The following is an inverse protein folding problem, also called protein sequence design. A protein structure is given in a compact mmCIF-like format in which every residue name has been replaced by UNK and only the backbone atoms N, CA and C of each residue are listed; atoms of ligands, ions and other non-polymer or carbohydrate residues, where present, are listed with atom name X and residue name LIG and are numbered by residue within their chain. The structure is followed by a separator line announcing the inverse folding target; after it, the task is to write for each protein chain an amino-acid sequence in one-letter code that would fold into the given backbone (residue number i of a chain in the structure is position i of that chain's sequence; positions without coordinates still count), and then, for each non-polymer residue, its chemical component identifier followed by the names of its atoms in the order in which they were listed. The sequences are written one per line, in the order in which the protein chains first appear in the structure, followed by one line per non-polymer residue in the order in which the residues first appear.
data_IF_558129503972
#
_entry.id   IF_558129503972
#
_cell.length_a   1.000
_cell.length_b   1.000
_cell.length_c   1.000
_cell.angle_alpha   90.00
_cell.angle_beta   90.00
_cell.angle_gamma   90.00
#
_symmetry.space_group_name_H-M   'P 1'
#
loop_
_entity.id
_entity.type
_entity.pdbx_description
1 polymer ?
#
# COMPACT_ATOMS: atom_id res chain seq x y z
N UNK A 1 38.60 0.69 -23.20
CA UNK A 1 37.82 0.08 -22.54
C UNK A 1 36.47 0.18 -22.33
N UNK A 2 35.27 -0.56 -22.34
CA UNK A 2 33.97 -0.32 -22.72
C UNK A 2 33.36 0.31 -21.41
N UNK A 3 32.40 1.21 -21.47
CA UNK A 3 31.57 1.77 -20.76
C UNK A 3 30.41 1.04 -21.29
N UNK A 4 29.99 0.63 -19.83
CA UNK A 4 28.73 -0.33 -20.02
C UNK A 4 27.49 0.25 -18.95
N UNK A 5 26.65 0.36 -19.08
CA UNK A 5 25.14 0.61 -18.70
C UNK A 5 25.39 1.95 -18.00
N UNK A 6 24.89 2.67 -18.90
CA UNK A 6 23.49 3.90 -17.92
C UNK A 6 22.19 3.47 -17.52
N UNK A 7 22.33 2.45 -16.21
CA UNK A 7 20.64 2.38 -15.89
C UNK A 7 20.19 2.76 -15.25
N UNK A 8 18.42 3.25 -15.72
CA UNK A 8 17.59 4.37 -15.92
C UNK A 8 17.74 4.98 -14.47
N UNK A 9 18.27 6.33 -14.79
CA UNK A 9 17.61 7.20 -13.60
C UNK A 9 15.85 7.06 -13.20
N UNK A 10 16.01 6.77 -12.24
CA UNK A 10 14.34 6.67 -12.10
C UNK A 10 13.70 7.96 -11.56
N UNK A 11 12.76 8.78 -11.95
CA UNK A 11 12.42 10.22 -11.83
C UNK A 11 11.61 10.17 -11.15
N UNK A 12 11.51 10.18 -9.72
CA UNK A 12 10.74 10.41 -8.24
C UNK A 12 9.78 11.66 -8.62
N UNK A 13 10.40 12.52 -9.18
CA UNK A 13 9.43 14.02 -9.79
C UNK A 13 8.27 13.29 -10.06
N UNK A 14 8.29 12.48 -11.07
CA UNK A 14 7.02 12.01 -12.10
C UNK A 14 6.15 11.13 -11.12
N UNK A 15 6.49 10.25 -9.94
CA UNK A 15 5.96 9.48 -8.58
C UNK A 15 5.17 10.47 -7.54
N UNK A 16 6.28 11.33 -7.40
CA UNK A 16 5.85 12.30 -6.13
C UNK A 16 4.70 13.41 -6.34
N UNK A 17 4.91 13.55 -7.61
CA UNK A 17 4.28 14.97 -8.04
C UNK A 17 2.63 14.41 -7.73
N UNK A 18 1.64 13.52 -8.24
CA UNK A 18 0.64 12.85 -7.62
C UNK A 18 0.09 12.73 -5.88
N UNK A 19 0.94 12.90 -5.53
CA UNK A 19 1.32 12.33 -4.06
C UNK A 19 0.99 13.98 -3.16
N UNK A 20 1.68 15.16 -3.58
CA UNK A 20 1.88 16.17 -3.70
C UNK A 20 0.75 16.66 -3.73
N UNK A 21 0.20 16.96 -4.87
CA UNK A 21 -1.19 17.78 -5.62
C UNK A 21 -2.11 17.42 -4.60
N UNK A 22 -2.74 15.98 -4.33
CA UNK A 22 -3.54 15.22 -3.43
C UNK A 22 -3.94 15.27 -2.30
N UNK A 23 -3.35 15.85 -1.79
CA UNK A 23 -3.17 16.40 0.05
C UNK A 23 -3.64 17.64 -0.18
N UNK A 24 -4.31 18.69 -1.17
CA UNK A 24 -5.39 19.98 -1.63
C UNK A 24 -6.38 19.47 -2.47
N UNK A 25 -6.23 18.25 -3.60
CA UNK A 25 -7.09 17.68 -4.29
C UNK A 25 -7.44 16.60 -4.16
N UNK A 26 -8.56 15.83 -4.96
CA UNK A 26 -8.28 14.74 -4.85
C UNK A 26 -7.67 14.06 -6.02
N UNK A 27 -7.46 12.18 -5.63
CA UNK A 27 -6.26 11.57 -5.97
C UNK A 27 -7.01 11.08 -7.34
N UNK A 28 -6.63 11.19 -8.61
CA UNK A 28 -7.33 11.19 -9.81
C UNK A 28 -6.86 9.67 -9.98
N UNK A 29 -7.76 8.85 -10.61
CA UNK A 29 -7.41 7.23 -11.20
C UNK A 29 -6.34 7.68 -12.41
N UNK A 30 -6.52 8.55 -13.50
CA UNK A 30 -5.44 8.89 -14.20
C UNK A 30 -3.96 8.82 -13.90
N UNK A 31 -3.66 9.20 -12.65
CA UNK A 31 -2.53 9.05 -11.84
C UNK A 31 -2.15 8.07 -11.60
N UNK A 32 -3.08 7.41 -11.50
CA UNK A 32 -2.85 5.36 -10.88
C UNK A 32 -1.44 4.84 -11.31
N UNK A 33 -1.76 4.46 -12.93
CA UNK A 33 -0.79 3.95 -13.36
C UNK A 33 0.75 4.23 -13.26
N UNK A 34 0.68 5.62 -13.31
CA UNK A 34 2.58 6.11 -13.23
C UNK A 34 2.51 6.04 -11.25
N UNK A 35 1.74 6.01 -11.00
CA UNK A 35 2.08 5.68 -9.50
C UNK A 35 2.57 3.58 -9.26
N UNK A 36 2.01 3.01 -9.76
CA UNK A 36 1.98 2.40 -9.36
C UNK A 36 3.03 1.04 -10.56
N UNK A 37 3.19 2.02 -11.64
CA UNK A 37 4.81 1.80 -12.28
C UNK A 37 5.72 2.06 -11.35
N UNK A 38 5.93 3.36 -10.47
CA UNK A 38 7.11 3.67 -9.58
C UNK A 38 7.20 3.41 -8.61
N UNK A 39 6.23 2.52 -7.90
CA UNK A 39 6.42 1.35 -7.04
C UNK A 39 6.93 0.10 -7.23
N UNK A 40 6.67 -0.58 -8.86
CA UNK A 40 7.35 -1.59 -8.87
C UNK A 40 8.54 -1.46 -9.43
N UNK A 41 8.85 -0.46 -10.13
CA UNK A 41 10.36 -0.27 -10.59
C UNK A 41 11.11 0.17 -9.33
N UNK A 42 11.01 0.59 -8.57
CA UNK A 42 11.80 1.41 -6.94
C UNK A 42 11.77 0.41 -6.09
N UNK A 43 10.87 -0.59 -6.21
CA UNK A 43 10.67 -2.32 -5.19
C UNK A 43 12.40 -1.96 -4.43
N UNK A 44 13.32 -2.52 -4.73
CA UNK A 44 14.61 -3.01 -4.41
C UNK A 44 14.87 -1.18 -3.00
N UNK A 45 15.01 -0.12 -4.01
CA UNK A 45 14.50 1.08 -3.26
C UNK A 45 14.01 1.26 -2.04
N UNK A 46 12.51 0.98 -2.32
CA UNK A 46 11.60 1.47 -1.41
C UNK A 46 11.90 0.27 -0.09
N UNK A 47 12.46 -1.05 -0.48
CA UNK A 47 12.62 -2.18 0.68
C UNK A 47 13.96 -1.87 0.75
N UNK A 48 15.36 -1.10 0.54
CA UNK A 48 16.42 -1.53 0.88
C UNK A 48 17.46 -0.39 0.37
N UNK A 49 16.75 1.14 0.82
CA UNK A 49 17.40 2.09 1.06
C UNK A 49 18.19 2.65 2.07
N UNK A 50 19.55 3.34 2.14
CA UNK A 50 19.77 4.33 2.91
C UNK A 50 19.23 4.62 4.33
N UNK A 51 19.50 5.02 5.35
CA UNK A 51 18.79 5.23 6.34
C UNK A 51 18.26 6.42 6.12
N UNK A 52 18.93 7.66 5.75
CA UNK A 52 18.73 9.05 5.07
C UNK A 52 18.04 9.22 4.26
N UNK A 53 17.18 8.08 3.89
CA UNK A 53 16.36 8.39 3.27
C UNK A 53 14.92 7.79 3.51
N UNK A 54 14.93 7.04 4.74
CA UNK A 54 14.05 6.75 5.75
C UNK A 54 12.36 7.72 5.78
N UNK A 55 13.12 8.74 6.19
CA UNK A 55 12.03 9.60 5.92
C UNK A 55 11.20 9.92 4.74
N UNK A 56 11.78 10.07 3.65
CA UNK A 56 11.08 9.80 2.06
C UNK A 56 10.39 8.26 1.93
N UNK A 57 11.00 7.75 1.86
CA UNK A 57 10.12 6.33 1.46
C UNK A 57 9.05 5.95 2.61
N UNK A 58 9.00 6.08 3.39
CA UNK A 58 7.97 5.73 4.90
C UNK A 58 6.92 6.82 4.40
N UNK A 59 6.95 8.41 4.55
CA UNK A 59 5.93 9.11 3.79
C UNK A 59 5.47 8.76 2.37
N UNK A 60 6.40 8.20 1.31
CA UNK A 60 5.69 7.89 0.07
C UNK A 60 4.90 6.77 0.40
N UNK A 61 5.14 5.63 1.08
CA UNK A 61 4.50 4.46 1.43
C UNK A 61 3.09 4.45 1.95
N UNK A 62 3.46 5.52 3.14
CA UNK A 62 2.28 5.68 3.85
C UNK A 62 1.06 6.84 3.12
N UNK A 63 1.41 7.44 2.00
CA UNK A 63 0.78 8.35 1.22
C UNK A 63 0.36 7.31 -0.24
N UNK A 64 1.04 6.47 -0.53
CA UNK A 64 0.57 5.60 -1.77
C UNK A 64 -0.43 4.25 -1.53
N UNK A 65 -0.16 3.88 -0.22
CA UNK A 65 -1.24 3.30 0.13
C UNK A 65 -2.46 3.56 0.63
N UNK A 66 -2.51 4.84 0.94
CA UNK A 66 -3.97 5.60 1.31
C UNK A 66 -4.33 6.00 -0.07
N UNK A 67 -3.77 6.43 -0.71
CA UNK A 67 -4.47 7.10 -2.09
C UNK A 67 -5.02 5.70 -3.05
N UNK A 68 -3.89 4.41 -2.96
CA UNK A 68 -4.25 3.73 -4.05
C UNK A 68 -5.86 2.93 -2.92
N UNK A 69 -5.31 2.95 -2.08
CA UNK A 69 -6.70 2.52 -1.26
C UNK A 69 -8.30 3.01 -1.36
N UNK A 70 -7.91 4.48 -2.01
CA UNK A 70 -9.09 5.60 -1.94
C UNK A 70 -9.88 5.32 -3.08
N UNK A 71 -9.14 4.83 -4.61
CA UNK A 71 -9.84 4.65 -5.45
C UNK A 71 -9.83 3.67 -5.80
N UNK A 72 -9.84 2.48 -4.80
CA UNK A 72 -9.49 0.52 -5.31
C UNK A 72 -10.92 0.52 -6.24
N UNK A 73 -12.23 0.87 -5.89
CA UNK A 73 -13.28 0.33 -6.50
C UNK A 73 -13.24 0.85 -7.41
N UNK A 74 -12.34 1.96 -8.15
CA UNK A 74 -12.68 2.18 -9.86
C UNK A 74 -11.14 1.46 -10.63
N UNK A 75 -10.53 0.65 -9.93
CA UNK A 75 -9.35 0.23 -10.64
C UNK A 75 -9.98 -0.03 -11.87
N UNK A 76 -9.49 -0.01 -13.17
CA UNK A 76 -9.51 -0.92 -14.32
C UNK A 76 -8.94 -2.38 -14.25
N UNK A 77 -9.90 -3.35 -14.75
CA UNK A 77 -9.67 -4.95 -14.28
C UNK A 77 -8.05 -5.35 -14.73
N UNK A 78 -8.26 -4.54 -16.25
CA UNK A 78 -6.85 -5.28 -16.56
C UNK A 78 -5.60 -4.65 -15.67
N UNK A 79 -5.56 -3.75 -15.11
CA UNK A 79 -4.76 -3.29 -13.97
C UNK A 79 -4.60 -3.82 -12.47
N UNK A 80 -5.72 -4.38 -12.09
CA UNK A 80 -6.00 -5.13 -10.73
C UNK A 80 -4.65 -5.86 -10.28
N UNK A 81 -3.98 -6.59 -10.98
CA UNK A 81 -2.69 -7.29 -10.69
C UNK A 81 -1.41 -6.51 -10.71
N UNK A 82 -1.14 -5.43 -11.11
CA UNK A 82 -0.25 -4.58 -10.99
C UNK A 82 -0.59 -3.76 -10.25
N UNK A 83 -1.73 -3.29 -9.38
CA UNK A 83 -1.54 -2.20 -8.29
C UNK A 83 -1.41 -3.29 -7.38
N UNK A 84 -1.70 -4.61 -7.70
CA UNK A 84 -1.44 -5.80 -5.97
C UNK A 84 -0.41 -6.00 -6.39
N UNK A 85 0.53 -6.18 -7.28
CA UNK A 85 1.90 -6.13 -6.67
C UNK A 85 2.79 -4.50 -6.35
N UNK A 86 2.44 -3.60 -6.55
CA UNK A 86 2.72 -2.59 -5.65
C UNK A 86 2.29 -2.62 -4.54
N UNK A 87 0.85 -3.08 -4.11
CA UNK A 87 0.72 -2.75 -2.84
C UNK A 87 1.22 -3.89 -2.46
N UNK A 88 2.04 -5.30 -2.42
CA UNK A 88 2.89 -6.33 -2.05
C UNK A 88 3.71 -5.53 -1.35
N UNK A 89 4.42 -4.68 -2.13
CA UNK A 89 5.62 -3.98 -2.05
C UNK A 89 5.10 -2.75 -0.65
N UNK A 90 4.44 -2.40 -0.90
CA UNK A 90 4.16 -1.58 0.50
C UNK A 90 3.93 -1.95 1.95
N UNK A 91 3.00 -3.61 1.38
CA UNK A 91 2.38 -4.59 2.58
C UNK A 91 3.82 -4.60 3.06
N UNK A 92 5.08 -4.95 2.20
CA UNK A 92 6.42 -5.66 2.88
C UNK A 92 7.65 -4.56 3.50
N UNK A 93 7.05 -3.58 2.75
CA UNK A 93 7.41 -2.20 3.66
C UNK A 93 7.32 -2.24 5.09
N UNK A 94 5.89 -2.37 4.67
CA UNK A 94 5.37 -2.29 5.95
C UNK A 94 5.92 -2.85 7.45
N UNK A 95 5.57 -4.26 7.12
CA UNK A 95 5.76 -5.17 7.84
C UNK A 95 7.58 -5.39 8.50
N UNK A 96 8.36 -5.13 7.48
CA UNK A 96 9.63 -4.79 7.51
C UNK A 96 9.88 -3.54 8.78
N UNK A 97 9.18 -2.71 8.92
CA UNK A 97 9.35 -1.62 9.79
C UNK A 97 8.40 -1.89 11.18
N UNK A 98 7.76 -2.77 10.76
CA UNK A 98 7.27 -3.45 12.20
C UNK A 98 8.25 -4.20 13.11
N UNK A 99 8.77 -4.65 12.51
CA UNK A 99 9.40 -6.14 12.81
C UNK A 99 10.80 -5.32 13.39
N UNK A 100 11.65 -4.29 12.70
CA UNK A 100 12.71 -3.98 12.90
C UNK A 100 12.04 -2.33 12.72
N UNK A 101 11.63 -1.52 14.34
CA UNK A 101 11.10 -0.17 13.89
C UNK A 101 12.58 0.48 13.94
N UNK A 102 12.78 1.29 12.74
CA UNK A 102 13.71 2.41 12.84
C UNK A 102 13.22 4.16 13.47
N UNK A 103 14.03 4.47 13.96
CA UNK A 103 13.74 5.72 14.70
C UNK A 103 13.40 6.94 13.11
N UNK A 104 14.33 6.77 12.10
CA UNK A 104 14.21 7.51 11.68
C UNK A 104 12.97 7.49 10.47
N UNK A 105 12.08 6.60 11.08
CA UNK A 105 10.49 6.09 10.14
C UNK A 105 9.86 7.41 10.33
N UNK A 106 9.29 7.69 9.13
CA UNK A 106 8.43 9.44 9.72
C UNK A 106 7.07 8.76 9.88
N UNK A 107 6.76 7.08 9.47
CA UNK A 107 5.46 6.76 9.95
C UNK A 107 5.57 6.22 10.99
N UNK A 108 4.77 6.39 12.31
CA UNK A 108 4.33 5.19 13.57
C UNK A 108 3.72 4.06 13.46
N UNK A 109 4.56 2.56 14.17
CA UNK A 109 3.76 1.29 14.35
C UNK A 109 2.29 1.72 14.08
N UNK A 110 1.73 2.35 14.59
CA UNK A 110 0.28 2.52 14.21
C UNK A 110 -0.39 2.59 13.10
N UNK A 111 0.43 3.57 12.87
CA UNK A 111 0.42 3.70 11.02
C UNK A 111 0.45 3.16 10.23
N UNK A 112 2.02 2.51 9.89
CA UNK A 112 2.08 1.02 9.29
C UNK A 112 0.90 -0.27 9.55
N UNK A 113 0.55 0.01 10.90
CA UNK A 113 -0.85 -1.34 10.81
C UNK A 113 -1.94 -0.74 10.17
N UNK A 114 -2.48 0.31 10.60
CA UNK A 114 -3.45 1.36 9.64
C UNK A 114 -3.20 1.06 8.08
N UNK A 115 -2.19 1.12 7.37
CA UNK A 115 -2.07 1.00 6.11
C UNK A 115 -2.38 -0.10 5.99
N UNK A 116 -1.52 -1.59 6.59
CA UNK A 116 -2.23 -3.14 5.91
C UNK A 116 -3.34 -3.18 6.18
N UNK A 117 -3.94 -2.37 7.32
CA UNK A 117 -5.39 -2.75 7.38
C UNK A 117 -6.16 -2.12 6.07
N UNK A 118 -5.77 -0.82 5.84
CA UNK A 118 -6.41 -0.11 4.34
C UNK A 118 -6.58 -1.29 3.01
N UNK A 119 -5.38 -1.59 2.79
CA UNK A 119 -4.73 -2.21 1.81
C UNK A 119 -6.08 -3.68 1.80
N UNK A 120 -5.42 -4.16 2.48
CA UNK A 120 -6.61 -5.80 2.84
C UNK A 120 -7.95 -5.35 3.62
N UNK A 121 -8.50 -4.26 3.27
CA UNK A 121 -9.92 -4.15 3.79
C UNK A 121 -10.83 -3.07 2.68
N UNK A 122 -9.45 -2.23 1.79
CA UNK A 122 -10.34 -1.45 0.38
C UNK A 122 -10.35 0.18 1.39
N UNK A 123 -10.32 -0.16 2.71
CA UNK A 123 -10.72 1.25 3.25
C UNK A 123 -9.69 1.92 3.91
N UNK A 124 -9.53 3.23 3.40
CA UNK A 124 -8.12 4.22 4.08
C UNK A 124 -8.43 4.49 5.42
N UNK A 125 -7.35 4.94 6.27
CA UNK A 125 -7.92 5.24 7.48
C UNK A 125 -7.03 6.36 8.06
N UNK A 126 -6.35 7.21 6.78
CA UNK A 126 -5.49 8.21 7.16
C UNK A 126 -6.43 9.22 7.60
N UNK A 127 -6.73 10.16 8.26
CA UNK A 127 -7.16 11.27 8.29
C UNK A 127 -6.78 12.36 7.66
N UNK A 128 -7.03 13.97 7.15
CA UNK A 128 -6.86 14.86 6.75
C UNK A 128 -5.56 15.57 7.04
N UNK A 129 -5.18 15.08 8.86
CA UNK A 129 -4.07 15.91 9.36
C UNK A 129 -2.58 15.04 8.87
N UNK A 130 -3.34 13.51 8.64
CA UNK A 130 -2.00 12.60 9.18
C UNK A 130 -1.16 12.62 7.75
N UNK A 131 -2.34 13.00 6.42
CA UNK A 131 -2.12 13.02 4.97
C UNK A 131 -1.10 14.36 5.00
N UNK A 132 -1.57 15.61 5.40
CA UNK A 132 -1.08 16.84 5.38
C UNK A 132 0.99 16.86 6.03
N UNK A 133 0.80 15.87 7.12
CA UNK A 133 1.81 15.54 7.68
C UNK A 133 3.25 14.92 7.26
N UNK A 134 2.15 13.80 6.63
CA UNK A 134 3.17 12.96 5.53
C UNK A 134 3.31 13.45 4.35
N UNK A 135 2.69 14.49 3.62
CA UNK A 135 3.51 15.10 2.51
C UNK A 135 3.99 15.91 3.20
N UNK A 136 4.23 17.03 4.31
CA UNK A 136 5.46 17.99 4.93
C UNK A 136 6.35 17.21 4.77
N UNK A 137 6.53 16.25 5.42
CA UNK A 137 7.78 14.82 5.71
C UNK A 137 8.19 14.49 4.48
N UNK A 138 7.72 14.03 3.77
CA UNK A 138 7.94 13.46 2.19
C UNK A 138 8.77 14.97 1.71
N UNK A 139 8.24 15.92 1.26
CA UNK A 139 8.90 17.30 0.85
C UNK A 139 10.19 17.81 1.54
N UNK A 140 9.95 17.52 2.71
CA UNK A 140 11.13 18.18 3.34
C UNK A 140 12.23 16.77 3.52
N UNK A 141 12.12 15.60 3.55
CA UNK A 141 12.91 14.78 3.31
C UNK A 141 14.21 14.38 2.02
N UNK A 142 15.19 14.30 2.80
CA UNK A 142 16.46 14.41 1.69
C UNK A 142 15.80 13.06 0.38
N UNK A 143 16.01 13.39 -0.53
CA UNK A 143 15.71 12.56 -1.71
C UNK A 143 16.57 11.84 -2.68
N UNK A 144 16.73 10.87 -2.67
CA UNK A 144 17.31 9.72 -3.04
C UNK A 144 18.33 10.28 -4.55
N UNK A 145 19.64 9.88 -4.33
CA UNK A 145 20.34 10.98 -5.76
C UNK A 145 19.48 10.74 -7.29
N UNK A 146 18.68 9.81 -7.55
CA UNK A 146 18.31 9.81 -8.44
C UNK A 146 17.05 10.98 -9.31
N UNK A 147 17.25 11.96 -7.91
CA UNK A 147 16.10 13.09 -7.99
C UNK A 147 17.50 14.53 -8.24
N UNK A 148 17.03 14.64 -9.44
CA UNK A 148 17.75 16.67 -9.32
C UNK A 148 16.23 17.07 -8.56
N UNK A 149 16.32 17.53 -7.31
CA UNK A 149 15.45 18.90 -6.59
C UNK A 149 14.32 18.54 -7.09
N UNK A 150 13.65 18.95 -6.02
CA UNK A 150 12.12 18.69 -6.32
C UNK A 150 11.71 20.64 -5.46
N UNK A 151 12.72 21.34 -5.59
CA UNK A 151 12.72 22.36 -5.28
C UNK A 151 11.59 23.86 -6.01
N UNK A 152 11.37 23.31 -7.29
CA UNK A 152 10.80 24.34 -8.16
C UNK A 152 9.67 23.74 -8.83
N UNK A 153 8.48 22.89 -8.05
CA UNK A 153 7.22 22.83 -8.38
C UNK A 153 6.23 23.77 -8.05
N UNK A 154 6.51 24.56 -7.56
CA UNK A 154 5.35 25.57 -7.09
C UNK A 154 5.38 26.89 -8.00
N UNK A 155 6.29 26.75 -9.25
CA UNK A 155 5.93 27.85 -10.33
C UNK A 155 5.52 27.36 -12.01
N UNK A 156 5.67 26.34 -12.28
CA UNK A 156 5.07 25.39 -13.46
C UNK A 156 3.97 25.47 -13.90
N UNK A 157 3.65 26.73 -14.32
CA UNK A 157 2.43 26.46 -15.41
C UNK A 157 2.20 25.21 -16.13
N UNK A 158 0.93 24.67 -16.40
CA UNK A 158 0.37 23.68 -17.32
C UNK A 158 1.32 23.03 -18.67
N UNK A 159 1.52 21.99 -18.43
CA UNK A 159 2.27 21.75 -19.86
C UNK A 159 1.78 20.32 -19.95
N UNK A 160 1.27 19.66 -20.85
CA UNK A 160 1.13 18.39 -20.84
C UNK A 160 1.64 17.05 -20.07
N UNK A 161 1.60 16.04 -19.74
CA UNK A 161 2.77 15.11 -19.17
C UNK A 161 2.28 14.12 -20.52
N UNK A 162 3.39 13.99 -21.19
CA UNK A 162 3.92 12.98 -22.68
C UNK A 162 4.05 11.97 -21.33
N UNK A 163 3.26 10.67 -21.82
CA UNK A 163 3.28 9.52 -21.27
C UNK A 163 4.63 8.89 -21.78
N UNK A 164 5.09 8.29 -20.84
CA UNK A 164 7.01 7.53 -21.55
C UNK A 164 6.28 6.19 -22.07
N UNK A 165 6.67 6.11 -23.37
CA UNK A 165 6.47 5.26 -24.35
C UNK A 165 7.10 3.61 -23.73
N UNK A 166 8.31 3.72 -22.89
CA UNK A 166 8.66 2.66 -22.69
C UNK A 166 7.57 2.00 -21.44
N UNK A 167 7.15 3.07 -20.16
CA UNK A 167 6.11 2.43 -19.76
C UNK A 167 5.34 2.10 -20.22
N UNK A 168 4.51 2.70 -21.24
CA UNK A 168 3.37 2.01 -21.78
C UNK A 168 3.68 0.48 -22.43
N UNK A 169 5.02 0.20 -22.76
CA UNK A 169 5.44 -0.85 -23.36
C UNK A 169 5.69 -1.87 -22.77
N UNK A 170 5.77 -1.50 -21.17
CA UNK A 170 5.92 -2.31 -19.86
C UNK A 170 4.63 -2.87 -19.75
N UNK A 171 3.70 -1.72 -19.47
CA UNK A 171 2.11 -2.09 -19.40
C UNK A 171 1.26 -3.18 -20.00
N UNK A 172 1.68 -2.97 -21.68
CA UNK A 172 1.12 -4.13 -21.94
C UNK A 172 1.51 -4.98 -22.20
N UNK A 173 2.78 -5.67 -21.72
CA UNK A 173 3.83 -6.57 -21.04
C UNK A 173 3.33 -7.32 -20.36
N UNK A 174 3.37 -6.02 -19.25
CA UNK A 174 2.47 -7.28 -17.41
C UNK A 174 0.66 -7.32 -17.59
N UNK A 175 0.01 -6.56 -18.81
CA UNK A 175 -1.47 -6.79 -18.74
C UNK A 175 -0.91 -8.22 -20.12
N UNK A 176 -0.26 -8.36 -20.44
CA UNK A 176 -0.48 -9.94 -21.26
C UNK A 176 -0.31 -10.63 -20.25
N UNK A 177 1.07 -11.38 -19.60
CA UNK A 177 1.43 -11.99 -18.30
C UNK A 177 0.47 -12.12 -17.60
N UNK A 178 -0.26 -11.20 -17.45
CA UNK A 178 -1.54 -11.16 -16.18
C UNK A 178 -2.72 -11.48 -16.38
N UNK A 179 -3.19 -11.81 -17.92
CA UNK A 179 -3.99 -12.47 -19.12
C UNK A 179 -4.20 -14.57 -18.86
N UNK A 180 -2.34 -14.38 -19.09
CA UNK A 180 -1.91 -15.92 -19.15
C UNK A 180 -2.20 -16.17 -17.71
N UNK A 181 -1.20 -15.85 -16.53
CA UNK A 181 -1.39 -16.44 -15.34
C UNK A 181 -3.00 -16.09 -14.72
N UNK A 182 -3.85 -15.71 -15.23
CA UNK A 182 -5.61 -15.57 -14.77
C UNK A 182 -5.90 -16.97 -14.31
N UNK A 183 -5.39 -18.23 -15.39
CA UNK A 183 -6.45 -19.66 -15.54
C UNK A 183 -5.76 -19.71 -14.05
N UNK A 184 -4.91 -19.67 -13.16
CA UNK A 184 -4.17 -20.21 -11.64
C UNK A 184 -4.85 -19.19 -10.69
N UNK A 185 -5.75 -18.21 -11.09
CA UNK A 185 -6.43 -17.31 -10.12
C UNK A 185 -7.76 -17.38 -10.32
N UNK A 186 -9.01 -17.93 -10.36
CA UNK A 186 -10.24 -18.64 -9.98
C UNK A 186 -11.00 -17.13 -9.74
N UNK A 187 -10.51 -16.87 -9.01
CA UNK A 187 -11.57 -15.26 -8.59
C UNK A 187 -11.00 -14.42 -9.46
N UNK A 188 -9.93 -14.09 -9.86
CA UNK A 188 -9.47 -13.68 -10.80
C UNK A 188 -10.41 -13.90 -11.96
N UNK A 189 -10.52 -14.95 -12.54
CA UNK A 189 -10.77 -15.36 -13.85
C UNK A 189 -12.57 -15.48 -13.70
N UNK A 190 -13.31 -15.24 -12.69
CA UNK A 190 -14.83 -15.28 -12.37
C UNK A 190 -14.90 -13.32 -12.85
N UNK A 191 -14.02 -12.35 -12.27
CA UNK A 191 -13.88 -10.82 -12.48
C UNK A 191 -13.58 -11.04 -14.15
N UNK A 192 -12.58 -11.31 -14.76
CA UNK A 192 -11.88 -11.35 -15.97
C UNK A 192 -12.76 -11.73 -17.34
N UNK A 193 -14.21 -12.47 -17.02
CA UNK A 193 -14.88 -12.94 -17.94
C UNK A 193 -15.43 -11.90 -18.34
N UNK A 194 -15.10 -11.48 -19.96
CA UNK A 194 -16.17 -10.28 -20.10
C UNK A 194 -17.37 -10.48 -20.58
N UNK A 195 -18.11 -9.35 -20.30
CA UNK A 195 -19.53 -9.62 -20.51
C UNK A 195 -19.87 -9.51 -21.99
N UNK A 196 -18.99 -10.33 -22.87
CA UNK A 196 -19.17 -10.26 -24.43
C UNK A 196 -19.83 -11.28 -24.96
N UNK A 197 -21.31 -11.34 -23.78
CA UNK A 197 -22.24 -12.04 -25.08
C UNK A 197 -23.59 -11.43 -25.04
N UNK A 198 -23.93 -11.30 -26.13
CA UNK A 198 -25.67 -11.01 -26.47
C UNK A 198 -26.04 -9.50 -26.12
N UNK A 199 -25.81 -8.70 -26.94
CA UNK A 199 -26.99 -7.86 -27.88
C UNK A 199 -28.47 -8.24 -27.66
N UNK A 200 -29.38 -8.64 -27.13
CA UNK A 200 -31.04 -8.35 -27.97
C UNK A 200 -31.79 -8.47 -26.33
N UNK A 201 -32.68 -7.48 -26.11
CA UNK A 201 -33.98 -6.93 -25.54
C UNK A 201 -34.09 -5.95 -24.55
N UNK A 202 -34.78 -5.06 -24.87
CA UNK A 202 -36.15 -4.24 -23.77
C UNK A 202 -35.07 -2.91 -23.04
N UNK A 203 -35.67 -1.80 -23.75
CA UNK A 203 -35.56 -0.25 -22.99
C UNK A 203 -35.94 -0.82 -21.56
N UNK A 204 -35.09 -0.41 -20.46
CA UNK A 204 -35.79 -0.16 -19.00
C UNK A 204 -34.25 0.72 -18.32
N UNK A 205 -34.81 2.23 -18.20
CA UNK A 205 -33.68 3.43 -18.49
C UNK A 205 -33.84 3.32 -16.76
N UNK A 206 -33.58 2.59 -16.37
CA UNK A 206 -33.74 2.69 -14.53
C UNK A 206 -32.60 2.20 -14.11
N UNK A 207 -32.10 1.15 -14.83
CA UNK A 207 -30.83 0.32 -13.84
C UNK A 207 -29.17 0.75 -13.75
N UNK A 208 -29.11 1.60 -14.42
CA UNK A 208 -27.22 1.66 -14.36
C UNK A 208 -26.56 1.96 -13.23
N UNK A 209 -27.08 2.76 -12.51
CA UNK A 209 -26.48 3.24 -10.83
C UNK A 209 -26.21 2.00 -10.12
N UNK A 210 -26.96 1.06 -10.05
CA UNK A 210 -27.22 -0.61 -9.39
C UNK A 210 -25.84 -1.27 -9.58
N UNK A 211 -25.72 -1.17 -11.24
CA UNK A 211 -24.74 -1.81 -11.78
C UNK A 211 -23.75 -1.57 -11.55
N UNK A 212 -23.07 -0.17 -11.98
CA UNK A 212 -21.71 0.77 -11.86
C UNK A 212 -21.48 0.26 -10.07
N UNK A 213 -22.00 0.70 -8.89
CA UNK A 213 -21.80 0.35 -8.01
C UNK A 213 -21.73 -1.01 -7.64
N UNK A 214 -22.14 -2.34 -7.91
CA UNK A 214 -21.62 -3.43 -8.23
C UNK A 214 -20.53 -3.80 -8.64
N UNK A 215 -20.29 -3.27 -9.28
CA UNK A 215 -18.98 -3.54 -10.52
C UNK A 215 -18.07 -3.05 -9.30
N UNK A 216 -18.23 -1.92 -9.07
CA UNK A 216 -16.93 -1.43 -7.97
C UNK A 216 -17.36 -2.26 -6.57
N UNK A 217 -18.00 -2.64 -6.12
CA UNK A 217 -17.90 -3.71 -5.10
C UNK A 217 -16.93 -4.93 -5.35
N UNK A 218 -17.17 -4.95 -6.32
CA UNK A 218 -16.81 -6.57 -7.11
C UNK A 218 -15.09 -6.08 -7.44
N UNK A 219 -14.86 -5.05 -7.65
CA UNK A 219 -13.28 -4.64 -7.96
C UNK A 219 -12.57 -4.54 -6.64
N UNK A 220 -13.53 -3.75 -5.64
CA UNK A 220 -13.12 -3.19 -4.59
C UNK A 220 -12.28 -4.90 -3.77
N UNK A 221 -13.79 -5.95 -3.54
CA UNK A 221 -13.51 -7.36 -3.34
C UNK A 221 -12.42 -7.72 -3.57
N UNK A 222 -12.06 -8.14 -5.10
CA UNK A 222 -10.84 -8.38 -5.64
C UNK A 222 -9.32 -8.14 -5.42
N UNK A 223 -9.41 -6.51 -5.27
CA UNK A 223 -8.11 -5.76 -4.68
C UNK A 223 -8.03 -6.50 -3.35
N UNK A 224 -8.63 -6.79 -2.52
CA UNK A 224 -8.57 -6.66 -0.98
C UNK A 224 -8.17 -8.10 -0.77
N UNK A 225 -9.16 -9.09 -1.95
CA UNK A 225 -8.49 -10.37 -1.89
C UNK A 225 -7.31 -10.94 -2.02
N UNK A 226 -6.60 -10.24 -3.11
CA UNK A 226 -5.03 -10.44 -3.69
C UNK A 226 -4.06 -9.77 -2.35
N UNK A 227 -4.33 -8.35 -1.81
CA UNK A 227 -3.90 -7.68 -0.72
C UNK A 227 -3.57 -8.68 0.20
N UNK A 228 -4.93 -9.61 1.37
CA UNK A 228 -4.91 -10.59 1.89
C UNK A 228 -4.19 -11.09 1.56
N UNK A 229 -4.07 -11.74 -0.25
CA UNK A 229 -3.22 -12.78 -0.24
C UNK A 229 -1.77 -12.97 -0.48
N UNK A 230 -1.55 -11.29 -0.16
CA UNK A 230 0.01 -11.22 -0.20
C UNK A 230 0.44 -10.97 1.21
N UNK A 231 -0.71 -10.28 1.60
CA UNK A 231 -0.44 -10.52 3.44
C UNK A 231 0.40 -11.73 3.45
N UNK A 232 -0.15 -12.99 3.49
CA UNK A 232 -0.11 -14.35 3.57
C UNK A 232 1.05 -14.57 3.39
N UNK A 233 1.14 -14.65 1.95
CA UNK A 233 2.76 -15.04 1.37
C UNK A 233 3.85 -14.09 1.82
N UNK A 234 3.64 -13.02 2.26
CA UNK A 234 4.84 -12.12 3.17
C UNK A 234 4.95 -12.72 4.64
N UNK A 235 3.82 -13.86 4.80
CA UNK A 235 3.75 -14.39 6.28
C UNK A 235 3.58 -13.70 7.39
N UNK A 236 2.45 -12.33 7.36
CA UNK A 236 1.97 -11.44 7.70
C UNK A 236 1.78 -11.41 9.21
N UNK A 237 0.92 -12.78 9.22
CA UNK A 237 -0.07 -13.27 10.59
C UNK A 237 0.91 -13.18 11.52
N UNK A 238 2.44 -14.06 11.31
CA UNK A 238 3.16 -14.94 12.28
C UNK A 238 4.19 -13.29 12.51
N UNK A 239 4.21 -12.28 11.93
CA UNK A 239 5.41 -11.21 11.96
C UNK A 239 4.35 -10.29 12.66
N UNK A 240 2.80 -9.67 12.52
CA UNK A 240 1.86 -8.85 13.25
C UNK A 240 1.89 -9.55 14.71
N UNK A 241 1.85 -11.19 14.77
CA UNK A 241 1.63 -11.84 15.91
C UNK A 241 2.66 -11.00 16.95
N UNK A 242 4.01 -11.56 15.87
CA UNK A 242 5.26 -11.38 16.74
C UNK A 242 5.46 -9.51 17.60
N UNK A 243 4.68 -9.04 16.55
CA UNK A 243 4.89 -7.02 17.12
C UNK A 243 3.94 -7.34 18.21
N UNK A 244 2.22 -7.60 17.57
CA UNK A 244 1.71 -7.78 19.20
C UNK A 244 2.11 -8.15 20.30
N UNK A 245 3.07 -9.27 20.48
CA UNK A 245 3.70 -10.26 21.61
C UNK A 245 4.53 -9.29 22.25
N UNK A 246 5.35 -8.59 21.65
CA UNK A 246 6.34 -7.39 21.90
C UNK A 246 5.40 -6.43 22.25
N UNK A 247 4.53 -5.83 22.31
CA UNK A 247 3.94 -5.10 23.02
C UNK A 247 4.13 -4.73 24.23
N UNK A 248 4.64 -3.63 24.91
CA UNK A 248 4.91 -3.74 26.48
C UNK A 248 4.00 -4.01 27.26
N UNK A 249 2.64 -3.95 27.06
CA UNK A 249 1.36 -4.48 27.43
C UNK A 249 1.67 -6.43 28.17
N UNK A 250 1.58 -6.71 26.54
CA UNK A 250 1.83 -8.19 26.59
C UNK A 250 3.25 -8.37 27.39
N UNK A 251 4.49 -7.83 26.71
CA UNK A 251 5.34 -8.40 27.52
C UNK A 251 4.94 -8.32 29.34
N UNK A 252 4.98 -7.69 29.60
CA UNK A 252 4.42 -8.09 31.46
C UNK A 252 3.69 -8.64 31.15
N UNK A 253 2.89 -8.74 31.18
CA UNK A 253 2.13 -10.53 31.42
C UNK A 253 2.77 -11.26 31.22
N UNK A 254 3.36 -11.71 29.76
CA UNK A 254 4.54 -12.66 29.67
C UNK A 254 5.48 -13.23 31.06
N UNK A 255 6.30 -11.82 31.45
CA UNK A 255 7.14 -11.64 32.32
C UNK A 255 6.41 -12.59 33.77
N UNK A 256 5.14 -11.58 33.80
CA UNK A 256 4.28 -11.95 35.17
C UNK A 256 3.94 -13.40 35.02
N UNK A 257 3.80 -14.08 34.05
CA UNK A 257 3.35 -15.80 33.84
C UNK A 257 4.31 -16.26 34.33
N UNK A 258 6.23 -16.14 33.48
CA UNK A 258 6.86 -17.03 33.77
C UNK A 258 7.78 -16.92 35.19
N UNK A 259 7.22 -15.55 35.70
CA UNK A 259 8.16 -15.08 37.09
C UNK A 259 6.81 -16.07 38.12
N UNK A 260 5.12 -16.36 38.01
CA UNK A 260 4.83 -17.30 38.70
C UNK A 260 4.66 -18.99 38.50
N UNK A 261 5.38 -18.69 37.35
CA UNK A 261 5.54 -20.50 36.57
C UNK A 261 6.62 -20.67 37.43
N UNK A 262 7.79 -20.45 37.44
CA UNK A 262 9.31 -20.77 37.85
C UNK A 262 8.89 -20.13 39.61
N UNK A 263 8.57 -19.61 40.34
CA UNK A 263 8.80 -19.48 41.83
C UNK A 263 7.51 -20.50 41.99
N UNK A 264 6.43 -21.25 41.55
CA UNK A 264 5.68 -22.07 41.58
C UNK A 264 4.62 -21.66 42.24
N UNK A 265 4.49 -20.44 41.87
CA UNK A 265 3.55 -19.57 42.77
C UNK A 265 2.52 -19.28 41.95
N UNK A 266 0.95 -18.84 42.30
CA UNK A 266 -0.44 -19.09 41.77
C UNK A 266 -0.67 -17.58 41.23
N UNK A 267 -0.76 -18.04 39.87
CA UNK A 267 -1.14 -17.00 38.76
C UNK A 267 -2.23 -16.82 37.79
N UNK A 268 -3.60 -15.74 38.34
CA UNK A 268 -4.45 -15.93 37.58
C UNK A 268 -4.40 -14.92 36.40
N UNK A 269 -4.67 -15.82 35.44
CA UNK A 269 -5.27 -15.55 33.49
C UNK A 269 -6.36 -14.44 33.88
N UNK A 270 -6.24 -13.06 33.29
CA UNK A 270 -7.23 -12.48 32.87
C UNK A 270 -8.62 -13.14 31.84
N UNK A 271 -9.51 -13.27 32.90
CA UNK A 271 -10.93 -14.37 31.88
C UNK A 271 -11.31 -13.23 31.15
N UNK A 272 -11.63 -11.86 31.23
CA UNK A 272 -12.11 -11.00 30.92
C UNK A 272 -11.23 -10.02 30.22
N UNK A 273 -11.77 -8.87 29.30
CA UNK A 273 -11.14 -7.85 28.92
C UNK A 273 -11.71 -6.51 29.73
N UNK A 274 -11.62 -6.64 31.03
CA UNK A 274 -12.09 -5.53 32.20
C UNK A 274 -10.78 -6.04 32.99
N UNK A 275 -10.38 -7.76 33.46
CA UNK A 275 -9.23 -8.24 33.78
C UNK A 275 -8.40 -8.05 33.66
N UNK A 276 -8.03 -7.41 32.12
CA UNK A 276 -6.51 -7.22 31.23
C UNK A 276 -6.85 -5.99 31.84
N UNK A 277 -7.56 -5.03 31.19
CA UNK A 277 -7.63 -3.33 31.59
C UNK A 277 -6.32 -3.28 32.94
N UNK A 278 -7.58 -3.41 34.01
CA UNK A 278 -6.78 -3.60 34.97
C UNK A 278 -5.59 -3.78 35.61
N UNK A 279 -4.83 -5.15 34.69
CA UNK A 279 -3.64 -5.60 34.88
C UNK A 279 -2.67 -4.47 34.15
N UNK A 280 -3.49 -3.51 33.00
CA UNK A 280 -2.52 -2.53 32.43
C UNK A 280 -1.75 -1.65 33.08
N UNK A 281 -2.77 -0.81 34.01
CA UNK A 281 -2.60 0.47 35.20
C UNK A 281 -1.84 -0.07 36.39
N UNK A 282 -1.27 -1.06 36.56
CA UNK A 282 -0.41 -1.25 37.57
C UNK A 282 0.79 -1.93 36.79
#
# INVERSE_FOLDING_TARGET
MASSGGEGEHEWTAAVRPLLSASYTAFETKELPQLIGSIINSESDILHHDKQYEPFYSSFVALSAHYITTVCGQIPRNQLLSVAAACKVLIEFSLLRLENPDEACAVSQKHLILLIKGLCTGCSRLDRTEIITFTAMMKSAKLPQTVKTLSDVEDQKELPSAVNPELRQKEVQMNFFNQLTSVFNPDLTTILASPSASHMQAESDCDDQTTEQAIQAKMKNAFVSQNVSSLQELGGSEKLLRVCLNLPYFLRYINRFQDAVSANSFFIMPATVADATAVRNG
#
